data_IF_259461987672
#
_entry.id   IF_259461987672
#
_cell.length_a   1.000
_cell.length_b   1.000
_cell.length_c   1.000
_cell.angle_alpha   90.00
_cell.angle_beta   90.00
_cell.angle_gamma   90.00
#
_symmetry.space_group_name_H-M   'P 1'
#
loop_
_entity.id
_entity.type
_entity.pdbx_description
1 polymer ?
#
# COMPACT_ATOMS: atom_id res chain seq x y z
N UNK A 1 -21.11 1.34 -0.64
CA UNK A 1 -20.03 0.54 -0.44
C UNK A 1 -19.75 0.60 0.98
N UNK A 2 -19.33 -0.42 1.73
CA UNK A 2 -18.90 0.04 3.32
C UNK A 2 -17.27 -1.54 3.06
N UNK A 3 -16.36 -0.68 3.38
CA UNK A 3 -15.19 -0.98 3.91
C UNK A 3 -14.94 -1.59 5.19
N UNK A 4 -14.58 -3.00 5.66
CA UNK A 4 -13.19 -3.07 6.57
C UNK A 4 -12.41 -1.87 6.88
N UNK A 5 -12.66 -0.95 7.81
CA UNK A 5 -11.24 -0.14 8.56
C UNK A 5 -10.88 -1.22 10.01
N UNK A 6 -9.19 -0.83 9.72
CA UNK A 6 -8.72 -1.18 10.66
C UNK A 6 -8.82 -0.38 12.56
N UNK A 7 -7.43 -1.07 12.98
CA UNK A 7 -7.69 -0.06 14.44
C UNK A 7 -6.68 1.41 14.03
N UNK A 8 -5.72 1.34 13.00
CA UNK A 8 -5.13 2.17 12.48
C UNK A 8 -5.70 3.21 11.62
N UNK A 9 -7.22 2.87 11.25
CA UNK A 9 -8.01 3.62 10.39
C UNK A 9 -7.64 3.56 8.80
N UNK A 10 -7.42 2.20 8.53
CA UNK A 10 -7.05 1.81 7.14
C UNK A 10 -7.98 0.98 6.57
N UNK A 11 -7.92 1.45 5.44
CA UNK A 11 -9.61 1.14 4.83
C UNK A 11 -8.86 -0.21 4.00
N UNK A 12 -9.82 -1.19 4.20
CA UNK A 12 -8.93 -2.89 3.79
C UNK A 12 -9.86 -3.21 2.82
N UNK A 13 -9.20 -3.64 1.33
CA UNK A 13 -9.98 -3.98 0.43
C UNK A 13 -9.70 -5.67 0.25
N UNK A 14 -10.65 -6.45 0.16
CA UNK A 14 -10.18 -7.51 -0.46
C UNK A 14 -9.95 -8.06 -2.31
N UNK A 15 -9.17 -8.79 -2.06
CA UNK A 15 -8.45 -8.88 -3.71
C UNK A 15 -8.26 -9.97 -3.84
N UNK A 16 -8.47 -10.75 -5.37
CA UNK A 16 -7.68 -11.88 -5.86
C UNK A 16 -6.54 -11.84 -6.74
N UNK A 17 -5.72 -11.95 -6.31
CA UNK A 17 -4.46 -12.10 -7.23
C UNK A 17 -3.73 -13.39 -7.59
N UNK A 18 -3.75 -13.57 -8.83
CA UNK A 18 -3.18 -15.29 -9.17
C UNK A 18 -4.00 -16.36 -8.47
N UNK A 19 -5.54 -16.29 -8.45
CA UNK A 19 -6.18 -17.09 -7.68
C UNK A 19 -5.78 -17.01 -6.11
N UNK A 20 -5.23 -16.34 -5.44
CA UNK A 20 -5.30 -16.08 -3.70
C UNK A 20 -5.70 -14.82 -3.44
N UNK A 21 -6.54 -15.35 -2.48
CA UNK A 21 -7.15 -14.30 -2.00
C UNK A 21 -6.37 -13.51 -1.17
N UNK A 22 -5.88 -12.13 -1.31
CA UNK A 22 -5.43 -11.27 -0.39
C UNK A 22 -6.13 -10.20 -0.03
N UNK A 23 -5.98 -9.63 1.21
CA UNK A 23 -6.10 -8.02 2.08
C UNK A 23 -4.84 -6.84 1.37
N UNK A 24 -5.82 -5.73 0.89
CA UNK A 24 -4.91 -4.66 0.68
C UNK A 24 -5.57 -3.20 1.55
N UNK A 25 -4.67 -2.97 1.50
CA UNK A 25 -4.94 -1.52 2.26
C UNK A 25 -5.28 -0.49 1.03
N UNK A 26 -6.31 0.24 1.11
CA UNK A 26 -6.65 1.41 -0.09
C UNK A 26 -5.93 2.61 0.07
N UNK A 27 -4.94 2.77 -0.25
CA UNK A 27 -4.02 3.78 -0.32
C UNK A 27 -4.56 4.78 -1.68
N UNK A 28 -5.08 5.70 -1.66
CA UNK A 28 -5.31 6.78 -3.00
C UNK A 28 -3.99 7.41 -3.01
N UNK A 29 -3.02 7.80 -2.44
CA UNK A 29 -1.51 8.49 -2.39
C UNK A 29 -1.07 7.62 -3.32
N UNK A 30 -0.50 6.56 -3.53
CA UNK A 30 -0.01 5.69 -4.02
C UNK A 30 0.01 5.96 -5.25
N UNK A 31 0.72 6.17 -6.17
CA UNK A 31 0.88 5.91 -7.80
C UNK A 31 0.62 4.93 -8.34
N UNK A 32 1.04 3.51 -7.61
CA UNK A 32 0.88 2.32 -8.33
C UNK A 32 0.44 1.25 -6.79
N UNK A 33 0.06 0.07 -7.46
CA UNK A 33 -0.06 -0.49 -5.87
C UNK A 33 1.16 -1.18 -5.77
N UNK A 34 1.22 -1.73 -4.40
CA UNK A 34 2.43 -1.76 -3.78
C UNK A 34 2.17 -3.23 -3.27
N UNK A 35 3.37 -4.21 -3.45
CA UNK A 35 3.60 -5.58 -2.65
C UNK A 35 4.74 -5.94 -1.87
N UNK A 36 5.07 -6.44 -1.01
CA UNK A 36 6.27 -6.87 -0.33
C UNK A 36 6.80 -7.79 -0.86
N UNK A 37 7.46 -8.05 -1.31
CA UNK A 37 8.49 -9.08 -1.56
C UNK A 37 8.23 -10.51 -1.32
N UNK A 38 7.88 -11.04 -0.12
CA UNK A 38 7.65 -12.01 0.59
C UNK A 38 6.29 -12.56 -0.01
N UNK A 39 5.24 -11.32 -0.29
CA UNK A 39 4.32 -11.73 -0.72
C UNK A 39 4.09 -12.19 -2.16
N UNK A 40 5.17 -11.09 -3.06
CA UNK A 40 4.88 -11.78 -4.06
C UNK A 40 5.49 -13.00 -4.64
N UNK A 41 6.65 -13.47 -4.00
CA UNK A 41 6.52 -14.70 -3.63
C UNK A 41 5.62 -15.93 -3.29
N UNK A 42 4.49 -15.19 -2.25
CA UNK A 42 3.70 -16.42 -2.31
C UNK A 42 2.96 -16.51 -3.28
N UNK A 43 2.34 -15.71 -4.11
CA UNK A 43 1.21 -15.32 -5.20
C UNK A 43 2.03 -15.99 -6.49
N UNK A 44 3.51 -15.76 -6.18
CA UNK A 44 3.89 -17.17 -7.66
C UNK A 44 4.23 -15.76 -8.87
N UNK A 45 4.41 -14.77 -8.09
CA UNK A 45 4.86 -13.55 -9.67
C UNK A 45 6.38 -13.12 -9.35
N UNK A 46 6.87 -13.74 -10.54
CA UNK A 46 8.13 -13.22 -11.08
C UNK A 46 8.38 -11.74 -10.90
N UNK A 47 8.94 -11.38 -10.34
CA UNK A 47 9.56 -10.10 -10.12
C UNK A 47 10.74 -9.50 -11.34
N UNK A 48 10.87 -8.52 -11.78
CA UNK A 48 11.75 -7.75 -12.72
C UNK A 48 12.34 -6.61 -12.05
N UNK A 49 13.36 -6.15 -12.25
CA UNK A 49 13.96 -4.64 -12.04
C UNK A 49 13.59 -3.85 -12.64
N UNK A 50 12.75 -2.65 -12.61
CA UNK A 50 12.45 -1.33 -13.53
C UNK A 50 13.63 -0.49 -13.10
N UNK A 51 13.73 0.34 -14.14
CA UNK A 51 14.31 1.54 -14.39
C UNK A 51 13.66 2.77 -13.12
N UNK A 52 11.93 2.75 -13.18
CA UNK A 52 11.45 3.55 -12.55
C UNK A 52 11.72 3.01 -11.14
N UNK A 53 11.93 4.40 -10.11
CA UNK A 53 12.11 4.54 -9.20
C UNK A 53 10.93 5.00 -8.68
N UNK A 54 10.50 4.32 -6.77
CA UNK A 54 9.07 4.64 -6.39
C UNK A 54 10.14 5.67 -5.47
N UNK A 55 9.25 7.01 -4.36
CA UNK A 55 9.30 7.84 -3.90
C UNK A 55 8.48 7.72 -2.75
N UNK A 56 8.49 8.27 -1.41
CA UNK A 56 8.02 8.12 -0.40
C UNK A 56 8.29 9.44 0.24
N UNK A 57 7.60 9.31 1.52
CA UNK A 57 7.24 10.76 2.18
C UNK A 57 8.98 10.91 2.81
N UNK A 58 9.95 9.99 2.79
CA UNK A 58 11.34 10.40 2.75
C UNK A 58 12.42 10.67 1.98
N UNK A 59 12.00 10.99 0.83
CA UNK A 59 12.66 11.23 -0.27
C UNK A 59 12.98 12.86 -0.68
N UNK A 60 12.63 13.47 0.21
CA UNK A 60 12.98 14.70 0.13
C UNK A 60 12.88 15.87 1.55
N UNK A 61 14.11 16.56 1.57
CA UNK A 61 13.86 17.34 3.25
C UNK A 61 13.02 18.23 2.86
N UNK A 62 11.81 17.98 4.03
CA UNK A 62 10.84 19.19 4.21
C UNK A 62 10.04 18.74 5.60
N UNK A 63 9.65 19.56 6.68
CA UNK A 63 9.03 19.86 7.44
C UNK A 63 7.72 18.95 7.29
N UNK A 64 7.57 17.87 8.40
CA UNK A 64 6.49 17.10 8.59
C UNK A 64 5.41 18.28 9.14
N UNK A 65 3.91 18.33 8.56
CA UNK A 65 2.99 18.88 8.96
C UNK A 65 2.82 18.32 10.46
N UNK A 66 2.20 18.89 11.35
CA UNK A 66 1.38 18.13 12.71
C UNK A 66 -0.11 18.13 11.93
N UNK A 67 -0.28 16.59 12.43
CA UNK A 67 -1.93 16.38 11.74
C UNK A 67 -2.61 16.91 13.21
N UNK A 68 -2.93 18.01 13.67
CA UNK A 68 -3.99 18.26 15.02
C UNK A 68 -5.18 17.50 14.73
N UNK A 69 -5.39 15.93 14.97
CA UNK A 69 -6.75 15.68 14.95
C UNK A 69 -7.91 16.18 16.31
N UNK A 70 -8.52 16.97 15.88
CA UNK A 70 -9.58 17.84 16.69
C UNK A 70 -10.48 16.83 17.09
N UNK A 71 -11.14 16.76 18.49
CA UNK A 71 -12.26 16.28 19.07
C UNK A 71 -13.35 16.71 18.65
#
# INVERSE_FOLDING_TARGET
MKFEVTATGHQIIQAKINGHTVRLILDTAAGASVLDRACIKKLGIQEEISEENAAGLGAAEHEMGLIDVLE
#
